data_IF_141956666443
#
_entry.id   IF_141956666443
#
_cell.length_a   1.000
_cell.length_b   1.000
_cell.length_c   1.000
_cell.angle_alpha   90.00
_cell.angle_beta   90.00
_cell.angle_gamma   90.00
#
_symmetry.space_group_name_H-M   'P 1'
#
loop_
_entity.id
_entity.type
_entity.pdbx_description
1 polymer ?
#
# COMPACT_ATOMS: atom_id res chain seq x y z
N UNK A 1 -1.81 24.42 0.35
CA UNK A 1 -1.52 22.67 0.86
C UNK A 1 -0.44 22.66 -0.15
N UNK A 2 0.38 21.84 0.97
CA UNK A 2 1.70 21.43 0.09
C UNK A 2 1.15 19.96 -0.47
N UNK A 3 0.62 19.59 -1.76
CA UNK A 3 -0.30 18.40 -1.79
C UNK A 3 1.15 17.78 -2.05
N UNK A 4 1.44 16.18 -1.96
CA UNK A 4 2.08 15.53 -2.49
C UNK A 4 1.61 14.79 -3.48
N UNK A 5 2.41 14.13 -4.63
CA UNK A 5 1.96 13.20 -5.10
C UNK A 5 1.48 12.01 -5.15
N UNK A 6 0.66 10.97 -5.94
CA UNK A 6 0.76 9.82 -5.60
C UNK A 6 0.88 9.26 -6.54
N UNK A 7 2.10 8.09 -5.79
CA UNK A 7 3.07 7.46 -6.23
C UNK A 7 2.98 5.64 -6.37
N UNK A 8 3.35 4.85 -6.50
CA UNK A 8 3.38 3.27 -6.74
C UNK A 8 5.12 2.78 -7.48
N UNK A 9 4.92 1.51 -7.34
CA UNK A 9 5.44 0.69 -7.95
C UNK A 9 5.96 0.90 -8.95
N UNK A 10 5.19 1.60 -10.04
CA UNK A 10 5.49 2.39 -11.45
C UNK A 10 5.35 3.63 -11.52
N UNK A 11 5.71 4.39 -12.57
CA UNK A 11 5.58 5.17 -12.97
C UNK A 11 3.97 5.36 -13.61
N UNK A 12 3.87 5.10 -13.70
CA UNK A 12 1.93 5.32 -14.54
C UNK A 12 1.10 4.63 -12.82
N UNK A 13 0.35 5.92 -12.71
CA UNK A 13 -0.65 5.78 -11.68
C UNK A 13 -1.57 4.51 -11.95
N UNK A 14 -2.20 4.33 -13.28
CA UNK A 14 -3.06 3.50 -13.73
C UNK A 14 -2.20 2.11 -13.42
N UNK A 15 -1.32 1.69 -13.93
CA UNK A 15 -0.22 0.55 -13.54
C UNK A 15 -0.64 0.39 -12.10
N UNK A 16 0.02 1.57 -11.33
CA UNK A 16 -0.31 0.65 -9.92
C UNK A 16 -1.44 0.55 -9.16
N UNK A 17 -2.02 1.01 -9.72
CA UNK A 17 -4.00 0.82 -9.32
C UNK A 17 -4.18 -0.50 -10.06
N UNK A 18 -4.58 -0.67 -11.18
CA UNK A 18 -5.14 -2.11 -12.10
C UNK A 18 -3.84 -3.33 -11.53
N UNK A 19 -2.68 -3.28 -11.84
CA UNK A 19 -1.76 -3.98 -11.42
C UNK A 19 -0.82 -4.55 -10.38
N UNK A 20 -0.93 -3.25 -9.63
CA UNK A 20 -0.30 -3.52 -8.34
C UNK A 20 -0.84 -3.34 -7.19
N UNK A 21 -2.26 -2.92 -7.74
CA UNK A 21 -3.01 -2.48 -6.26
C UNK A 21 -2.63 -1.28 -5.40
N UNK A 22 -1.90 -0.59 -5.44
CA UNK A 22 -1.05 -0.10 -4.58
C UNK A 22 -0.90 1.40 -4.93
N UNK A 23 -1.22 2.85 -4.53
CA UNK A 23 -0.76 4.27 -4.54
C UNK A 23 -0.55 4.09 -2.80
N UNK A 24 0.86 5.13 -3.01
CA UNK A 24 0.97 5.94 -1.77
C UNK A 24 1.25 7.21 -2.00
N UNK A 25 1.47 8.22 -1.06
CA UNK A 25 1.65 9.34 -1.20
C UNK A 25 1.92 10.06 0.67
N UNK A 26 2.86 11.09 0.83
CA UNK A 26 3.23 11.40 1.58
C UNK A 26 2.56 13.11 2.23
N UNK A 27 1.62 12.54 3.19
CA UNK A 27 0.64 13.64 4.20
C UNK A 27 1.97 14.38 5.22
N UNK A 28 2.10 15.43 4.76
CA UNK A 28 2.94 16.40 5.45
C UNK A 28 2.53 16.98 6.37
N UNK A 29 0.98 16.55 6.60
CA UNK A 29 0.63 16.96 7.97
C UNK A 29 0.30 15.96 9.24
N UNK A 30 0.21 14.74 8.74
CA UNK A 30 0.26 13.31 9.90
C UNK A 30 1.63 12.52 9.76
N UNK A 31 2.93 12.86 8.79
CA UNK A 31 3.77 12.73 8.87
C UNK A 31 3.51 11.47 8.61
N UNK A 32 2.91 11.00 7.79
CA UNK A 32 2.38 9.90 7.41
C UNK A 32 2.53 9.12 6.15
N UNK A 33 2.95 8.24 4.93
CA UNK A 33 2.09 7.47 4.26
C UNK A 33 0.40 7.38 4.14
N UNK A 34 -0.42 7.97 3.36
CA UNK A 34 -1.39 7.64 3.04
C UNK A 34 -1.33 6.69 2.04
N UNK A 35 -2.12 5.14 2.09
CA UNK A 35 -2.21 4.36 1.20
C UNK A 35 -3.45 4.27 0.72
N UNK A 36 -3.39 4.34 -0.65
CA UNK A 36 -4.75 3.49 -1.38
C UNK A 36 -4.51 2.22 -1.51
N UNK A 37 -5.27 0.77 -1.14
CA UNK A 37 -4.71 -0.16 -1.72
C UNK A 37 -6.18 -0.80 -1.94
N UNK A 38 -5.73 -2.29 -2.57
CA UNK A 38 -6.42 -3.49 -3.19
C UNK A 38 -6.74 -4.38 -1.91
N UNK A 39 -8.34 -5.26 -1.92
CA UNK A 39 -8.71 -5.62 -0.69
C UNK A 39 -9.02 -6.74 -1.02
N UNK A 40 -9.74 -6.51 -2.49
CA UNK A 40 -10.22 -7.66 -2.96
C UNK A 40 -10.52 -7.11 -4.46
N UNK A 41 -11.55 -7.70 -5.23
CA UNK A 41 -12.05 -7.15 -6.66
C UNK A 41 -13.44 -6.18 -6.77
N UNK A 42 -12.41 -5.01 -7.50
CA UNK A 42 -13.45 -4.24 -6.56
C UNK A 42 -13.69 -3.70 -5.35
N UNK A 43 -12.48 -4.13 -4.16
CA UNK A 43 -12.90 -3.31 -3.09
C UNK A 43 -11.45 -2.51 -2.78
N UNK A 44 -11.32 -1.40 -2.15
CA UNK A 44 -10.30 -0.69 -1.85
C UNK A 44 -10.24 -0.12 -0.10
N UNK A 45 -8.97 -0.40 0.45
CA UNK A 45 -9.06 0.44 1.49
C UNK A 45 -8.23 1.50 1.55
N UNK A 46 -8.44 2.58 2.22
CA UNK A 46 -7.66 3.69 2.55
C UNK A 46 -6.69 4.02 3.89
N UNK A 47 -6.05 3.54 4.30
CA UNK A 47 -5.52 3.68 5.33
C UNK A 47 -4.01 4.71 5.46
N UNK A 48 -3.74 5.21 7.13
CA UNK A 48 -1.88 5.72 6.72
C UNK A 48 -1.47 4.94 7.38
N UNK A 49 -0.35 4.74 7.14
CA UNK A 49 0.95 4.50 8.27
C UNK A 49 2.27 4.54 7.91
N UNK A 50 2.75 5.11 8.81
CA UNK A 50 4.28 5.60 9.15
C UNK A 50 5.20 4.76 8.52
N UNK A 51 6.54 5.09 8.26
CA UNK A 51 7.80 4.80 7.66
C UNK A 51 8.35 3.46 9.15
N UNK A 52 8.20 4.07 10.59
CA UNK A 52 8.20 3.18 11.99
C UNK A 52 7.38 2.15 11.86
N UNK A 53 6.14 2.11 11.85
CA UNK A 53 4.78 1.06 11.69
C UNK A 53 5.01 0.23 10.95
N UNK A 54 4.95 0.41 9.97
CA UNK A 54 5.55 -0.50 8.68
C UNK A 54 7.31 -1.21 8.97
N UNK A 55 8.12 -0.84 9.75
CA UNK A 55 9.20 -1.31 10.60
C UNK A 55 8.59 -2.30 11.18
N UNK A 56 8.20 -1.93 12.02
CA UNK A 56 7.76 -2.67 13.08
C UNK A 56 6.88 -3.68 13.04
N UNK A 57 6.19 -3.90 11.73
CA UNK A 57 5.97 -5.57 11.60
C UNK A 57 6.50 -6.53 11.63
N UNK A 58 7.80 -6.22 11.38
CA UNK A 58 8.86 -7.52 11.78
C UNK A 58 9.36 -7.72 12.32
N UNK A 59 8.88 -6.95 13.59
CA UNK A 59 9.16 -7.28 15.17
C UNK A 59 7.98 -7.72 15.92
N UNK A 60 6.81 -8.00 15.55
CA UNK A 60 5.57 -8.34 16.16
C UNK A 60 5.64 -9.99 15.84
N UNK A 61 5.40 -10.95 17.43
CA UNK A 61 5.68 -11.94 17.37
C UNK A 61 5.40 -13.08 16.70
N UNK A 62 4.13 -12.75 16.08
CA UNK A 62 3.96 -13.70 15.11
C UNK A 62 4.35 -13.65 13.18
N UNK A 63 5.22 -12.60 13.39
CA UNK A 63 6.15 -12.43 12.32
C UNK A 63 7.17 -13.04 12.07
N UNK A 64 6.91 -13.91 10.95
CA UNK A 64 8.31 -14.92 10.52
C UNK A 64 8.90 -14.51 9.53
N UNK A 65 10.18 -13.36 9.74
CA UNK A 65 10.96 -12.93 8.79
C UNK A 65 11.52 -13.68 7.95
N UNK A 66 11.78 -15.23 7.95
CA UNK A 66 12.60 -16.27 7.19
C UNK A 66 11.27 -16.65 5.99
N UNK A 67 10.30 -16.29 6.64
CA UNK A 67 9.00 -16.77 5.42
C UNK A 67 9.01 -15.69 4.44
N UNK A 68 9.11 -13.82 5.04
CA UNK A 68 9.59 -13.25 4.04
C UNK A 68 10.08 -13.31 3.31
N UNK A 69 11.42 -13.51 3.85
CA UNK A 69 12.71 -13.60 2.79
C UNK A 69 13.08 -14.46 1.49
N UNK A 70 12.03 -16.11 2.23
CA UNK A 70 11.66 -16.55 0.84
C UNK A 70 10.28 -16.22 -0.03
N UNK A 71 9.50 -15.59 0.07
CA UNK A 71 8.23 -15.56 -0.55
C UNK A 71 8.99 -14.41 -1.46
N UNK A 72 9.91 -12.93 -1.10
CA UNK A 72 10.39 -11.98 -1.55
C UNK A 72 11.35 -12.42 -2.45
N UNK A 73 12.15 -13.69 -2.29
CA UNK A 73 13.13 -14.54 -2.47
C UNK A 73 14.47 -12.81 -2.01
N UNK A 74 14.15 -12.04 -1.62
CA UNK A 74 15.15 -10.98 -1.02
C UNK A 74 15.48 -11.12 0.38
N UNK A 75 17.41 -11.28 0.81
CA UNK A 75 17.41 -11.20 1.92
C UNK A 75 17.35 -9.56 2.89
N UNK A 76 17.07 -10.29 4.70
CA UNK A 76 15.85 -8.58 5.18
C UNK A 76 16.97 -7.49 5.22
N UNK A 77 18.14 -8.07 4.80
CA UNK A 77 18.71 -6.47 4.52
C UNK A 77 19.01 -5.69 3.46
N UNK A 78 18.70 -6.50 2.39
CA UNK A 78 18.07 -5.83 0.89
C UNK A 78 17.34 -5.30 1.29
N UNK A 79 15.79 -5.78 1.99
CA UNK A 79 14.28 -5.84 1.56
C UNK A 79 13.90 -4.44 2.44
N UNK A 80 14.85 -3.75 3.65
CA UNK A 80 15.17 -3.04 4.42
C UNK A 80 15.28 -1.80 3.81
N UNK A 81 16.11 -1.47 2.85
CA UNK A 81 16.92 -0.43 1.78
C UNK A 81 15.94 -0.55 0.56
N UNK A 82 14.71 -1.25 0.61
CA UNK A 82 14.22 -0.80 -0.82
C UNK A 82 12.87 0.37 -0.25
N UNK A 83 12.43 1.12 -1.68
CA UNK A 83 11.78 1.69 -1.26
C UNK A 83 10.26 1.52 -0.31
N UNK A 84 9.80 2.84 0.43
CA UNK A 84 8.28 2.93 1.18
C UNK A 84 7.41 1.83 0.41
N UNK A 85 7.20 1.94 -0.94
CA UNK A 85 6.32 1.85 -1.42
C UNK A 85 6.18 0.03 -1.93
N UNK A 86 7.37 -0.31 -2.27
CA UNK A 86 7.88 -1.81 -2.08
C UNK A 86 7.83 -2.53 -0.94
N UNK A 87 8.22 -2.05 0.02
CA UNK A 87 8.19 -2.98 1.30
C UNK A 87 7.26 -2.98 1.87
N UNK A 88 6.27 -2.03 1.24
CA UNK A 88 4.40 -1.91 1.58
C UNK A 88 4.17 -3.05 0.95
N UNK A 89 3.84 -2.96 -0.73
CA UNK A 89 4.16 -3.61 -1.61
C UNK A 89 4.11 -5.27 -1.14
N UNK A 90 5.54 -5.80 -0.59
CA UNK A 90 5.44 -6.89 -0.10
C UNK A 90 4.58 -7.12 0.56
N UNK A 91 4.67 -6.78 2.03
CA UNK A 91 4.16 -7.05 3.03
C UNK A 91 2.27 -7.23 3.21
N UNK A 92 2.03 -6.46 2.46
CA UNK A 92 0.54 -6.68 2.21
C UNK A 92 0.05 -8.09 1.07
N UNK A 93 1.30 -8.55 0.43
CA UNK A 93 1.33 -9.53 -0.64
C UNK A 93 1.68 -10.73 0.35
N UNK A 94 1.72 -10.64 1.79
CA UNK A 94 2.92 -11.50 2.33
C UNK A 94 1.74 -11.96 2.94
N UNK A 95 1.38 -11.00 4.25
CA UNK A 95 0.35 -11.63 5.29
C UNK A 95 -0.83 -10.69 5.32
N UNK A 96 -1.17 -9.97 3.92
CA UNK A 96 -2.60 -9.05 3.97
C UNK A 96 -2.73 -8.12 4.45
N UNK A 97 -3.73 -7.11 3.80
CA UNK A 97 -3.74 -5.73 4.38
C UNK A 97 -3.90 -5.49 5.85
N UNK A 98 -4.85 -6.06 6.35
CA UNK A 98 -5.17 -6.09 7.88
C UNK A 98 -4.44 -6.28 9.05
N UNK A 99 -3.07 -7.14 8.59
CA UNK A 99 -1.94 -7.44 9.47
C UNK A 99 -1.12 -6.16 9.19
N UNK A 100 -0.94 -5.53 8.10
CA UNK A 100 0.04 -4.44 8.11
C UNK A 100 -1.08 -3.05 8.31
N UNK A 101 -2.66 -3.14 8.46
CA UNK A 101 -3.30 -1.61 8.70
C UNK A 101 -3.79 -2.00 9.94
N UNK A 102 -3.97 -2.61 10.69
CA UNK A 102 -5.22 -3.32 11.64
C UNK A 102 -6.37 -3.12 10.91
N UNK A 103 -7.61 -3.17 11.40
CA UNK A 103 -8.63 -3.57 11.34
C UNK A 103 -9.48 -2.89 9.88
N UNK A 104 -9.91 -3.41 9.11
CA UNK A 104 -10.35 -2.30 7.86
C UNK A 104 -11.65 -2.01 7.90
N UNK A 105 -12.46 -0.88 8.70
CA UNK A 105 -14.19 -0.95 8.60
C UNK A 105 -14.43 0.01 7.17
N UNK A 106 -14.07 0.16 6.37
CA UNK A 106 -14.73 0.25 5.24
C UNK A 106 -13.99 0.01 3.62
N UNK A 107 -14.57 -0.97 2.88
CA UNK A 107 -14.14 -1.34 1.38
C UNK A 107 -15.14 0.27 0.76
N UNK A 108 -14.14 0.56 -0.13
CA UNK A 108 -15.08 1.20 -1.33
C UNK A 108 -14.90 0.99 -2.60
N UNK A 109 -15.59 1.08 -3.55
CA UNK A 109 -15.72 0.57 -5.03
C UNK A 109 -14.06 1.45 -5.38
N UNK A 110 -13.82 1.24 -6.40
CA UNK A 110 -12.58 1.71 -7.17
C UNK A 110 -12.71 3.24 -7.44
N UNK A 111 -14.22 3.66 -7.51
CA UNK A 111 -14.24 4.77 -8.45
C UNK A 111 -14.35 5.63 -6.56
N UNK A 112 -14.82 5.16 -5.44
CA UNK A 112 -15.23 6.05 -4.78
C UNK A 112 -13.85 6.20 -3.77
N UNK A 113 -12.90 5.26 -3.89
CA UNK A 113 -11.21 5.32 -3.64
C UNK A 113 -11.17 6.14 -4.09
N UNK A 114 -10.60 6.41 -5.31
CA UNK A 114 -10.25 7.90 -6.07
C UNK A 114 -10.47 8.64 -5.72
N UNK A 115 -11.65 8.60 -5.70
CA UNK A 115 -12.66 9.94 -5.13
C UNK A 115 -11.96 10.62 -3.52
N UNK A 116 -12.24 9.85 -2.71
CA UNK A 116 -11.62 9.80 -0.92
C UNK A 116 -10.17 10.59 -1.29
N UNK A 117 -9.46 9.37 -2.26
CA UNK A 117 -8.00 9.61 -1.87
C UNK A 117 -7.51 10.90 -2.79
N UNK A 118 -8.36 11.37 -3.63
CA UNK A 118 -8.69 12.51 -4.54
C UNK A 118 -7.22 12.29 -5.92
N UNK A 119 -7.50 11.10 -6.38
CA UNK A 119 -6.91 10.64 -7.33
C UNK A 119 -7.96 10.62 -8.67
N UNK A 120 -7.19 11.26 -9.62
CA UNK A 120 -7.81 11.50 -10.96
C UNK A 120 -8.21 10.20 -11.77
N UNK A 121 -9.84 9.78 -11.40
CA UNK A 121 -10.33 8.54 -11.88
C UNK A 121 -10.09 8.77 -13.42
N UNK A 122 -9.49 7.70 -13.94
CA UNK A 122 -9.76 7.23 -15.66
C UNK A 122 -10.95 6.35 -15.93
N UNK A 123 -11.62 6.51 -17.03
CA UNK A 123 -13.00 5.89 -17.27
C UNK A 123 -12.19 4.36 -17.07
N UNK A 124 -10.56 3.63 -18.02
CA UNK A 124 -10.25 2.49 -17.87
C UNK A 124 -10.23 1.64 -16.72
N UNK A 125 -10.01 2.44 -15.57
CA UNK A 125 -10.70 1.81 -14.03
C UNK A 125 -12.14 1.05 -13.87
N UNK A 126 -12.99 1.40 -15.12
CA UNK A 126 -13.88 0.84 -15.03
C UNK A 126 -14.40 -0.31 -15.36
N UNK A 127 -13.90 -0.81 -16.34
CA UNK A 127 -13.74 -2.45 -17.62
C UNK A 127 -13.07 -3.43 -17.06
N UNK A 128 -13.09 -3.61 -15.45
CA UNK A 128 -12.23 -5.19 -14.71
C UNK A 128 -13.24 -5.25 -13.91
#
# INVERSE_FOLDING_TARGET
MCITNWHGLDPEKEICLLKYGLLVRWDRRSKSYQCLYKVSRNKWGVSNITPNQLDNILFEDWFEIENLQKFTGTPLSVWIGLSFEKKLYNLINFCGPIDVFGTIYNFSSTREACKLARVDFSPEYSMI
#
